data_IF_046242089372
#
_entry.id   IF_046242089372
#
_cell.length_a   1.000
_cell.length_b   1.000
_cell.length_c   1.000
_cell.angle_alpha   90.00
_cell.angle_beta   90.00
_cell.angle_gamma   90.00
#
_symmetry.space_group_name_H-M   'P 1'
#
loop_
_entity.id
_entity.type
_entity.pdbx_description
1 polymer ?
#
# COMPACT_ATOMS: atom_id res chain seq x y z
N UNK A 1 -3.45 -10.15 -10.42
CA UNK A 1 -2.99 -9.58 -9.85
C UNK A 1 -3.46 -7.89 -9.44
N UNK A 2 -3.00 -7.50 -10.75
CA UNK A 2 -3.78 -6.39 -10.96
C UNK A 2 -5.25 -6.33 -10.48
N UNK A 3 -6.10 -6.96 -10.60
CA UNK A 3 -7.54 -6.99 -10.81
C UNK A 3 -7.83 -6.69 -8.90
N UNK A 4 -7.42 -7.99 -8.13
CA UNK A 4 -7.12 -8.07 -6.99
C UNK A 4 -7.34 -6.60 -6.46
N UNK A 5 -5.93 -6.07 -6.33
CA UNK A 5 -5.38 -4.55 -6.50
C UNK A 5 -6.66 -3.59 -6.68
N UNK A 6 -6.95 -3.56 -7.65
CA UNK A 6 -8.02 -2.73 -8.14
C UNK A 6 -9.19 -2.87 -7.44
N UNK A 7 -9.87 -3.67 -7.44
CA UNK A 7 -10.92 -4.14 -6.15
C UNK A 7 -10.77 -3.81 -4.97
N UNK A 8 -9.82 -3.93 -4.33
CA UNK A 8 -9.16 -3.31 -3.32
C UNK A 8 -9.24 -2.29 -2.98
N UNK A 9 -8.84 -1.21 -4.27
CA UNK A 9 -8.61 0.04 -3.53
C UNK A 9 -9.78 0.65 -3.89
N UNK A 10 -11.37 0.22 -4.36
CA UNK A 10 -12.95 0.75 -4.52
C UNK A 10 -12.98 0.50 -3.14
N UNK A 11 -13.11 -0.72 -2.62
CA UNK A 11 -13.66 -1.50 -1.09
C UNK A 11 -12.75 -0.14 0.17
N UNK A 12 -11.51 -0.24 -0.24
CA UNK A 12 -10.47 1.37 0.67
C UNK A 12 -11.28 2.73 0.57
N UNK A 13 -11.75 3.20 -0.68
CA UNK A 13 -11.99 4.41 -0.85
C UNK A 13 -13.43 4.21 -0.08
N UNK A 14 -14.23 3.17 -0.29
CA UNK A 14 -15.34 3.00 -0.08
C UNK A 14 -15.64 3.43 1.64
N UNK A 15 -14.53 2.69 2.32
CA UNK A 15 -14.55 2.28 3.99
C UNK A 15 -13.54 3.69 4.35
N UNK A 16 -13.09 4.10 3.57
CA UNK A 16 -11.85 5.19 4.82
C UNK A 16 -12.84 6.87 4.42
N UNK A 17 -14.53 6.92 4.55
CA UNK A 17 -14.85 7.89 4.45
C UNK A 17 -14.62 9.09 5.82
N UNK A 18 -14.47 8.18 7.06
CA UNK A 18 -13.75 9.03 7.95
C UNK A 18 -12.45 8.78 8.03
N UNK A 19 -11.89 9.24 8.48
CA UNK A 19 -10.21 10.07 8.88
C UNK A 19 -9.89 8.69 10.18
N UNK A 20 -10.48 8.41 10.59
CA UNK A 20 -10.53 7.30 11.79
C UNK A 20 -10.28 6.35 11.31
N UNK A 21 -11.44 5.76 10.09
CA UNK A 21 -11.41 4.66 9.30
C UNK A 21 -10.16 4.15 8.67
N UNK A 22 -9.97 5.30 8.22
CA UNK A 22 -9.03 5.41 6.44
C UNK A 22 -7.26 4.98 8.05
N UNK A 23 -7.09 5.72 8.94
CA UNK A 23 -5.97 5.51 9.47
C UNK A 23 -6.11 3.93 10.62
N UNK A 24 -6.96 3.73 11.24
CA UNK A 24 -6.67 2.15 11.09
C UNK A 24 -7.01 1.26 10.76
N UNK A 25 -7.53 1.38 9.34
CA UNK A 25 -6.96 0.33 8.21
C UNK A 25 -5.15 0.22 7.61
N UNK A 26 -4.96 1.88 7.62
CA UNK A 26 -3.33 1.86 7.48
C UNK A 26 -2.43 1.18 8.45
N UNK A 27 -2.85 1.56 9.77
CA UNK A 27 -2.17 0.95 10.69
C UNK A 27 -2.37 -0.91 10.51
N UNK A 28 -3.62 -1.13 10.73
CA UNK A 28 -3.97 -2.77 10.43
C UNK A 28 -3.22 -3.00 9.48
N UNK A 29 -2.69 -2.57 8.04
CA UNK A 29 -2.01 -3.41 7.19
C UNK A 29 -0.90 -4.07 6.96
N UNK A 30 0.50 -3.59 8.62
CA UNK A 30 1.25 -4.65 9.33
C UNK A 30 0.70 -6.33 9.65
N UNK A 31 -0.41 -5.90 9.95
CA UNK A 31 -0.79 -7.67 10.32
C UNK A 31 -0.76 -8.59 8.91
N UNK A 32 -0.47 -10.34 9.21
CA UNK A 32 -0.54 -10.94 8.34
C UNK A 32 -2.44 -10.59 7.50
N UNK A 33 -2.55 -11.14 6.31
CA UNK A 33 -3.33 -11.09 5.57
C UNK A 33 -4.88 -11.41 6.48
N UNK A 34 -4.47 -12.83 6.59
CA UNK A 34 -5.56 -13.48 7.79
C UNK A 34 -6.18 -13.36 9.05
N UNK A 35 -5.04 -12.17 9.63
CA UNK A 35 -5.40 -11.28 11.16
C UNK A 35 -6.26 -10.17 10.52
N UNK A 36 -5.89 -9.24 8.78
CA UNK A 36 -6.63 -7.81 8.93
C UNK A 36 -7.87 -9.09 8.53
N UNK A 37 -8.38 -9.47 7.60
CA UNK A 37 -9.27 -10.17 7.07
C UNK A 37 -10.03 -10.33 8.30
N UNK A 38 -9.81 -10.94 9.31
CA UNK A 38 -10.33 -11.30 10.59
C UNK A 38 -11.26 -10.02 11.71
N UNK A 39 -10.39 -9.10 11.39
CA UNK A 39 -10.30 -8.04 12.29
C UNK A 39 -11.31 -6.96 11.87
N UNK A 40 -11.11 -6.96 10.36
CA UNK A 40 -12.32 -5.99 9.54
C UNK A 40 -13.25 -6.57 8.75
N UNK A 41 -13.53 -8.13 9.04
CA UNK A 41 -15.18 -8.56 8.26
C UNK A 41 -16.10 -8.26 9.15
N UNK A 42 -16.56 -7.83 10.29
CA UNK A 42 -17.27 -7.39 11.18
C UNK A 42 -17.71 -6.29 10.55
N UNK A 43 -16.44 -5.30 10.64
CA UNK A 43 -16.64 -3.61 9.85
C UNK A 43 -17.31 -3.53 8.49
N UNK A 44 -16.71 -4.40 7.66
CA UNK A 44 -16.97 -4.38 6.21
C UNK A 44 -18.64 -5.11 6.34
N UNK A 45 -18.40 -6.43 6.95
CA UNK A 45 -20.22 -6.50 6.70
C UNK A 45 -21.24 -5.82 7.83
N UNK A 46 -20.71 -5.13 8.26
CA UNK A 46 -21.65 -3.99 8.60
C UNK A 46 -22.34 -2.74 7.85
N UNK A 47 -21.37 -2.13 7.35
CA UNK A 47 -20.75 -1.52 6.76
C UNK A 47 -21.83 -1.46 5.23
N UNK A 48 -21.61 -2.97 4.59
CA UNK A 48 -22.10 -3.36 3.42
C UNK A 48 -24.11 -3.92 3.48
N UNK A 49 -24.12 -4.43 4.37
CA UNK A 49 -25.56 -4.35 4.89
C UNK A 49 -26.39 -3.39 5.88
N UNK A 50 -25.32 -2.24 5.65
CA UNK A 50 -26.61 -1.13 6.13
C UNK A 50 -26.90 -0.22 4.97
N UNK A 51 -25.60 -0.39 4.16
CA UNK A 51 -25.91 0.54 2.76
C UNK A 51 -26.24 0.23 1.59
N UNK A 52 -26.65 -1.22 1.80
CA UNK A 52 -26.63 -2.20 -0.02
C UNK A 52 -28.25 -3.03 0.55
N UNK A 53 -28.03 -3.57 1.74
CA UNK A 53 -29.33 -4.13 2.40
C UNK A 53 -29.43 -5.52 1.64
N UNK A 54 -27.94 -6.02 1.04
CA UNK A 54 -27.98 -7.31 0.72
C UNK A 54 -27.35 -8.13 1.93
N UNK A 55 -27.91 -10.00 1.85
CA UNK A 55 -27.36 -10.81 2.51
C UNK A 55 -26.01 -11.20 2.18
N UNK A 56 -24.87 -10.02 2.73
CA UNK A 56 -23.40 -10.05 2.61
C UNK A 56 -23.15 -11.26 3.57
N UNK A 57 -22.73 -12.39 3.23
CA UNK A 57 -21.68 -13.30 4.42
C UNK A 57 -20.83 -12.61 4.81
N UNK A 58 -20.12 -13.64 6.05
CA UNK A 58 -19.19 -13.45 6.64
C UNK A 58 -17.57 -13.32 5.47
N UNK A 59 -17.75 -14.40 5.02
CA UNK A 59 -16.94 -15.15 3.69
C UNK A 59 -16.46 -13.46 2.88
N UNK A 60 -17.46 -13.43 2.45
CA UNK A 60 -17.23 -11.79 1.58
C UNK A 60 -16.90 -10.90 2.03
N UNK A 61 -17.32 -10.71 3.26
CA UNK A 61 -16.30 -9.56 3.70
C UNK A 61 -14.87 -9.89 4.21
N UNK A 62 -14.54 -11.10 4.31
CA UNK A 62 -13.03 -11.16 4.65
C UNK A 62 -12.46 -11.64 3.73
N UNK A 63 -13.48 -11.61 2.23
CA UNK A 63 -12.40 -11.76 0.81
C UNK A 63 -11.87 -10.24 0.53
N UNK A 64 -13.11 -9.41 0.98
CA UNK A 64 -12.90 -7.80 0.74
C UNK A 64 -12.02 -7.24 1.62
N UNK A 65 -11.74 -7.63 2.76
CA UNK A 65 -10.58 -7.43 3.95
C UNK A 65 -9.05 -7.71 3.06
N UNK A 66 -9.17 -8.71 2.59
CA UNK A 66 -7.71 -9.38 2.25
C UNK A 66 -7.44 -8.47 0.71
N UNK A 67 -8.60 -8.39 0.31
CA UNK A 67 -8.33 -7.50 -1.43
C UNK A 67 -7.91 -6.12 -0.78
N UNK A 68 -8.46 -5.11 0.00
CA UNK A 68 -8.17 -4.24 0.84
C UNK A 68 -6.58 -4.34 1.29
N UNK A 69 -6.30 -5.91 2.24
CA UNK A 69 -5.02 -5.29 2.23
C UNK A 69 -3.75 -5.57 1.23
N UNK A 70 -3.80 -6.41 0.43
CA UNK A 70 -3.43 -6.25 -0.95
C UNK A 70 -3.12 -4.94 -1.41
N UNK A 71 -4.31 -4.43 -1.52
CA UNK A 71 -3.87 -2.72 -1.83
C UNK A 71 -3.10 -2.17 -1.17
N UNK A 72 -2.81 -2.38 0.14
CA UNK A 72 -2.62 -1.42 1.03
C UNK A 72 -1.53 -1.75 0.90
N UNK A 73 -0.69 -2.81 0.97
CA UNK A 73 0.53 -3.63 0.61
C UNK A 73 1.23 -3.08 -0.51
N UNK A 74 0.93 -3.60 -1.59
CA UNK A 74 1.31 -2.88 -3.22
C UNK A 74 1.43 -1.48 -3.18
N UNK A 75 0.62 -0.19 -2.21
CA UNK A 75 1.00 0.66 -2.23
C UNK A 75 1.74 0.91 -1.64
N UNK A 76 2.20 0.58 -0.08
CA UNK A 76 3.61 1.20 0.71
C UNK A 76 4.49 0.34 0.02
N UNK A 77 4.64 -0.38 -1.09
CA UNK A 77 5.51 -0.98 -1.85
C UNK A 77 5.81 -0.26 -2.61
N UNK A 78 5.00 0.23 -3.68
CA UNK A 78 4.93 1.35 -4.28
C UNK A 78 6.25 2.50 -3.56
N UNK A 79 5.25 3.21 -2.29
CA UNK A 79 6.33 4.48 -2.14
C UNK A 79 7.83 4.45 -1.51
N UNK A 80 7.53 3.08 -1.23
CA UNK A 80 9.00 2.69 -0.64
C UNK A 80 10.16 3.02 -1.78
N UNK A 81 9.92 2.47 -3.08
CA UNK A 81 10.32 2.01 -4.37
C UNK A 81 10.10 3.44 -4.64
N UNK A 82 9.66 4.65 -4.79
CA UNK A 82 9.64 5.67 -4.99
C UNK A 82 10.61 6.55 -4.10
N UNK A 83 10.62 6.63 -3.18
CA UNK A 83 11.42 6.91 -2.31
C UNK A 83 12.96 6.65 -1.89
N UNK A 84 13.24 5.06 -2.21
CA UNK A 84 14.46 4.50 -2.93
C UNK A 84 14.88 5.91 -4.04
N UNK A 85 14.05 5.33 -4.78
CA UNK A 85 14.65 6.07 -5.92
C UNK A 85 15.23 7.51 -6.30
N UNK A 86 13.96 8.30 -5.20
CA UNK A 86 14.29 9.57 -4.85
C UNK A 86 15.79 9.64 -4.60
N UNK A 87 15.92 8.84 -3.29
CA UNK A 87 17.00 8.81 -2.33
C UNK A 87 18.47 8.73 -3.52
N UNK A 88 18.45 7.90 -4.61
CA UNK A 88 19.22 7.64 -5.88
C UNK A 88 19.55 8.61 -6.80
N UNK A 89 18.47 9.51 -6.70
CA UNK A 89 18.53 10.86 -7.80
C UNK A 89 19.29 11.83 -7.09
N UNK A 90 19.15 12.41 -6.05
CA UNK A 90 19.91 13.25 -5.11
C UNK A 90 21.28 12.76 -4.53
N UNK A 91 21.72 11.33 -5.15
CA UNK A 91 22.78 11.19 -4.60
C UNK A 91 24.14 12.00 -5.46
N UNK A 92 25.13 12.99 -5.41
CA UNK A 92 25.42 14.04 -5.90
C UNK A 92 26.47 13.12 -6.96
N UNK A 93 26.67 13.21 -8.13
CA UNK A 93 27.74 12.57 -9.15
C UNK A 93 28.60 12.65 -8.47
N UNK A 94 29.66 11.68 -7.92
CA UNK A 94 31.28 12.01 -8.03
C UNK A 94 31.60 11.85 -9.42
N UNK A 95 31.52 13.67 -9.64
CA UNK A 95 32.50 13.19 -10.67
C UNK A 95 33.87 12.90 -10.73
N UNK A 96 34.56 11.52 -11.20
CA UNK A 96 35.74 11.58 -11.24
C UNK A 96 36.22 12.07 -12.10
N UNK A 97 36.75 13.43 -11.40
CA UNK A 97 38.30 14.00 -11.77
C UNK A 97 38.90 13.17 -12.21
N UNK A 98 39.05 13.00 -13.53
CA UNK A 98 40.43 12.61 -13.90
C UNK A 98 41.69 12.93 -13.70
N UNK A 99 42.63 12.02 -13.20
CA UNK A 99 44.11 12.44 -12.69
C UNK A 99 44.82 13.07 -14.46
N UNK A 100 44.66 14.19 -14.88
CA UNK A 100 45.79 13.63 -15.99
C UNK A 100 47.15 13.83 -15.22
N UNK A 101 47.94 12.59 -15.72
CA UNK A 101 49.61 13.07 -15.16
C UNK A 101 50.25 13.63 -16.16
N UNK A 102 50.69 14.99 -16.33
CA UNK A 102 51.30 15.46 -17.09
C UNK A 102 52.92 15.47 -16.44
N UNK A 103 53.39 14.55 -16.91
CA UNK A 103 55.17 14.45 -17.07
C UNK A 103 55.71 15.65 -17.79
N UNK A 104 56.44 16.75 -17.53
CA UNK A 104 57.47 17.12 -18.02
C UNK A 104 58.40 17.19 -17.42
N UNK A 105 59.75 16.98 -18.48
CA UNK A 105 60.86 16.25 -18.45
C UNK A 105 62.31 17.34 -18.42
N UNK A 106 62.94 16.83 -17.37
CA UNK A 106 64.02 18.01 -17.33
C UNK A 106 65.68 16.44 -17.79
#
# INVERSE_FOLDING_TARGET
MTELIRIGRGFFEDLAMTPETEARLLTDSRLTEQEFAARHADTILAHYMSTFGFDFLREDAEFFAAAIWHYLRARGIRDRNQIEAAVFKDSPKVSRLSATYSCQTA
#
